data_IF_984425693029
#
_entry.id   IF_984425693029
#
_cell.length_a   1.000
_cell.length_b   1.000
_cell.length_c   1.000
_cell.angle_alpha   90.00
_cell.angle_beta   90.00
_cell.angle_gamma   90.00
#
_symmetry.space_group_name_H-M   'P 1'
#
loop_
_entity.id
_entity.type
_entity.pdbx_description
1 polymer ?
#
# COMPACT_ATOMS: atom_id res chain seq x y z
N UNK A 1 73.86 -8.56 4.02
CA UNK A 1 73.04 -8.90 2.80
C UNK A 1 72.36 -10.13 3.57
N UNK A 2 70.92 -9.88 3.41
CA UNK A 2 70.20 -8.94 2.43
C UNK A 2 68.61 -9.32 2.52
N UNK A 3 68.18 -8.01 2.71
CA UNK A 3 66.73 -7.52 3.08
C UNK A 3 65.45 -8.10 1.70
N UNK A 4 64.45 -8.90 1.62
CA UNK A 4 63.43 -8.78 0.81
C UNK A 4 61.90 -8.90 1.46
N UNK A 5 61.42 -7.95 1.37
CA UNK A 5 60.39 -7.23 1.74
C UNK A 5 59.42 -7.77 0.87
N UNK A 6 58.40 -8.87 1.71
CA UNK A 6 56.94 -8.80 1.23
C UNK A 6 55.87 -8.01 1.48
N UNK A 7 55.65 -6.82 0.53
CA UNK A 7 54.72 -6.02 1.09
C UNK A 7 53.16 -6.55 0.94
N UNK A 8 52.19 -6.03 1.47
CA UNK A 8 51.03 -6.58 1.82
C UNK A 8 49.67 -6.39 0.99
N UNK A 9 49.23 -7.40 0.60
CA UNK A 9 47.46 -6.96 0.30
C UNK A 9 46.87 -7.60 1.18
N UNK A 10 46.17 -6.82 1.78
CA UNK A 10 44.99 -6.57 3.20
C UNK A 10 44.13 -6.65 2.43
N UNK A 11 43.37 -7.07 1.51
CA UNK A 11 42.29 -7.67 0.79
C UNK A 11 41.14 -7.04 1.54
N UNK A 12 40.71 -5.25 1.69
CA UNK A 12 39.71 -5.21 2.15
C UNK A 12 38.72 -5.69 2.04
N UNK A 13 37.92 -6.61 2.39
CA UNK A 13 36.60 -7.39 2.46
C UNK A 13 35.67 -6.95 3.24
N UNK A 14 35.28 -5.36 3.39
CA UNK A 14 34.92 -4.74 4.28
C UNK A 14 33.78 -4.59 3.11
N UNK A 15 32.43 -5.25 4.16
CA UNK A 15 30.97 -4.53 4.06
C UNK A 15 30.37 -4.63 2.31
N UNK A 16 30.55 -5.45 1.65
CA UNK A 16 29.10 -5.97 0.86
C UNK A 16 28.14 -6.62 2.17
N UNK A 17 27.56 -5.67 2.88
CA UNK A 17 26.25 -6.40 3.05
C UNK A 17 25.49 -6.85 1.95
N UNK A 18 25.19 -8.30 2.16
CA UNK A 18 23.98 -8.61 1.40
C UNK A 18 22.81 -8.01 1.44
N UNK A 19 22.49 -7.04 1.18
CA UNK A 19 21.22 -6.16 0.59
C UNK A 19 20.54 -7.20 0.29
N UNK A 20 20.02 -8.02 1.30
CA UNK A 20 18.69 -8.97 0.84
C UNK A 20 17.69 -8.35 0.44
N UNK A 21 17.67 -8.31 -0.86
CA UNK A 21 17.16 -8.09 -2.48
C UNK A 21 15.64 -8.02 -1.74
N UNK A 22 15.34 -6.77 -0.76
CA UNK A 22 13.77 -6.86 -0.15
C UNK A 22 13.22 -6.98 -1.16
N UNK A 23 12.44 -8.05 -1.31
CA UNK A 23 10.71 -8.35 -2.07
C UNK A 23 9.91 -7.60 -1.92
N UNK A 24 9.70 -6.56 -2.51
CA UNK A 24 8.82 -5.95 -2.90
C UNK A 24 7.96 -6.44 -3.94
N UNK A 25 6.40 -6.68 -3.83
CA UNK A 25 5.61 -6.49 -4.73
C UNK A 25 4.84 -4.93 -5.52
N UNK A 26 4.63 -4.15 -4.37
CA UNK A 26 4.24 -3.00 -4.54
C UNK A 26 5.14 -1.91 -3.91
N UNK A 27 4.93 -0.92 -4.74
CA UNK A 27 5.72 0.56 -4.20
C UNK A 27 5.24 1.86 -3.72
N UNK A 28 5.12 2.47 -3.32
CA UNK A 28 4.03 3.95 -3.04
C UNK A 28 4.98 4.86 -2.82
N UNK A 29 4.45 6.00 -3.73
CA UNK A 29 4.86 7.22 -3.46
C UNK A 29 3.86 7.88 -2.74
N UNK A 30 4.34 8.66 -1.36
CA UNK A 30 3.07 10.08 -0.84
C UNK A 30 3.71 11.32 -0.79
N UNK A 31 2.72 12.28 -1.39
CA UNK A 31 3.61 13.50 -1.16
C UNK A 31 3.98 14.11 0.22
N UNK A 32 4.38 15.18 0.10
CA UNK A 32 4.42 16.67 1.19
C UNK A 32 2.85 16.67 1.94
N UNK A 33 2.29 17.09 0.69
CA UNK A 33 0.80 17.60 1.20
C UNK A 33 0.17 16.63 1.60
N UNK A 34 -0.23 15.48 0.96
CA UNK A 34 -0.68 14.00 1.86
C UNK A 34 -0.38 13.65 3.25
N UNK A 35 0.91 13.91 3.57
CA UNK A 35 1.52 13.62 4.98
C UNK A 35 1.56 14.90 5.73
N UNK A 36 1.43 15.37 4.92
CA UNK A 36 0.76 17.23 5.98
C UNK A 36 -0.43 16.62 6.27
N UNK A 37 -1.59 16.37 5.91
CA UNK A 37 -2.94 16.07 5.94
C UNK A 37 -2.82 14.96 6.65
N UNK A 38 -2.72 13.88 6.32
CA UNK A 38 -2.67 12.59 7.46
C UNK A 38 -1.81 13.36 8.88
N UNK A 39 -0.64 13.50 9.28
CA UNK A 39 -0.37 13.78 10.62
C UNK A 39 -1.13 15.39 11.35
N UNK A 40 -1.70 16.23 10.39
CA UNK A 40 -2.70 17.43 10.42
C UNK A 40 -3.99 16.60 11.78
N UNK A 41 -4.84 15.46 10.58
CA UNK A 41 -5.79 14.96 10.94
C UNK A 41 -5.20 13.98 12.40
N UNK A 42 -4.31 13.15 12.35
CA UNK A 42 -3.93 12.54 13.49
C UNK A 42 -2.99 13.32 14.79
N UNK A 43 -2.75 14.22 15.00
CA UNK A 43 -2.07 15.04 15.38
C UNK A 43 -3.18 16.22 16.22
N UNK A 44 -4.08 17.27 15.32
CA UNK A 44 -4.91 18.05 15.79
C UNK A 44 -6.39 17.38 15.63
N UNK A 45 -6.82 17.12 14.69
CA UNK A 45 -7.87 16.59 14.77
C UNK A 45 -8.67 15.65 15.71
N UNK A 46 -8.14 14.97 15.88
CA UNK A 46 -7.96 13.96 16.70
C UNK A 46 -7.84 14.47 18.51
N UNK A 47 -7.40 15.74 18.47
CA UNK A 47 -7.55 16.31 19.80
C UNK A 47 -6.12 15.62 20.52
N UNK A 48 -5.52 14.32 19.84
CA UNK A 48 -4.61 14.23 20.52
C UNK A 48 -3.15 14.93 21.35
N UNK A 49 -2.80 16.49 20.46
CA UNK A 49 -1.69 17.07 20.80
C UNK A 49 -2.32 17.58 22.14
N UNK A 50 -3.94 18.42 22.05
CA UNK A 50 -4.38 19.28 23.02
C UNK A 50 -4.75 18.75 24.19
N UNK A 51 -4.72 17.32 24.08
CA UNK A 51 -4.95 16.38 25.51
C UNK A 51 -3.66 16.19 26.31
N UNK A 52 -2.74 15.83 25.56
CA UNK A 52 -1.20 15.81 25.97
C UNK A 52 -0.88 16.94 26.57
N UNK A 53 -0.86 18.23 25.97
CA UNK A 53 -0.26 19.55 26.64
C UNK A 53 -1.43 19.94 27.75
N UNK A 54 -2.87 19.40 27.76
CA UNK A 54 -3.28 20.14 28.95
C UNK A 54 -2.93 19.02 30.26
N UNK A 55 -2.27 18.25 30.50
CA UNK A 55 -1.73 17.33 31.61
C UNK A 55 -0.49 18.04 31.72
N UNK A 56 -0.14 19.03 31.23
CA UNK A 56 1.47 20.02 31.86
C UNK A 56 1.48 20.73 32.61
N UNK A 57 2.55 20.30 33.76
CA UNK A 57 2.76 20.88 34.54
C UNK A 57 3.82 22.21 34.65
N UNK A 58 3.47 23.38 34.96
CA UNK A 58 4.56 24.47 34.69
C UNK A 58 5.18 24.63 36.16
N UNK A 59 7.03 25.08 35.98
CA UNK A 59 7.12 24.94 37.36
C UNK A 59 6.61 26.36 37.80
N UNK A 60 6.50 26.50 39.22
CA UNK A 60 6.39 28.06 39.53
C UNK A 60 7.93 28.88 39.32
N UNK A 61 7.71 30.07 39.23
CA UNK A 61 8.64 31.35 38.33
C UNK A 61 9.12 31.99 39.92
N UNK A 62 10.51 31.75 40.37
CA UNK A 62 10.71 32.59 41.50
C UNK A 62 11.77 33.68 40.74
N UNK A 63 11.75 34.74 41.64
CA UNK A 63 12.55 36.27 41.31
C UNK A 63 13.36 36.92 42.54
N UNK A 64 14.73 35.99 42.74
CA UNK A 64 15.10 36.95 44.09
C UNK A 64 15.36 38.16 43.91
N UNK A 65 15.05 39.43 44.37
CA UNK A 65 14.58 41.09 44.39
C UNK A 65 16.15 41.39 44.07
N UNK A 66 16.31 42.53 43.63
CA UNK A 66 17.51 42.96 43.54
C UNK A 66 17.74 44.11 44.19
N UNK A 67 18.35 45.42 44.72
CA UNK A 67 18.60 46.80 45.04
C UNK A 67 17.42 47.17 44.95
N UNK A 68 16.77 47.48 43.58
CA UNK A 68 15.96 47.96 43.14
C UNK A 68 14.57 47.46 42.35
N UNK A 69 14.27 45.97 42.93
CA UNK A 69 13.18 45.28 42.44
C UNK A 69 12.83 44.34 43.56
N UNK A 70 11.62 44.40 43.93
CA UNK A 70 10.70 43.28 45.08
C UNK A 70 10.77 41.94 44.50
N UNK A 71 10.71 41.07 45.38
CA UNK A 71 10.56 39.70 44.90
C UNK A 71 9.54 39.11 44.34
N UNK A 72 9.65 38.16 43.53
CA UNK A 72 8.57 38.07 42.85
C UNK A 72 7.80 36.95 42.62
N UNK A 73 7.04 36.26 42.78
CA UNK A 73 6.96 34.65 42.93
C UNK A 73 5.45 34.32 41.85
N UNK A 74 5.66 33.49 41.20
CA UNK A 74 4.33 33.18 40.18
C UNK A 74 4.82 32.05 40.12
N UNK A 75 2.55 31.43 40.84
CA UNK A 75 2.65 30.07 41.66
C UNK A 75 1.83 29.58 40.65
N UNK A 76 0.67 28.21 40.51
CA UNK A 76 -0.09 28.01 39.93
C UNK A 76 -0.47 28.36 38.95
N UNK A 77 0.75 28.79 37.98
CA UNK A 77 0.53 28.09 36.42
C UNK A 77 0.53 27.01 35.67
N UNK A 78 -1.25 27.19 35.05
CA UNK A 78 -1.18 26.42 34.15
C UNK A 78 -1.59 26.48 32.19
N UNK A 79 -2.16 25.84 31.85
CA UNK A 79 -2.29 26.33 30.51
C UNK A 79 -4.01 26.48 30.50
N UNK A 80 -4.52 27.30 30.24
CA UNK A 80 -5.89 27.87 29.92
C UNK A 80 -6.23 27.12 28.64
N UNK A 81 -5.55 27.07 27.64
CA UNK A 81 -6.08 27.08 26.64
C UNK A 81 -5.08 27.15 24.93
N UNK A 82 -4.96 25.95 24.64
CA UNK A 82 -4.27 25.38 23.29
C UNK A 82 -4.81 26.41 22.42
N UNK A 83 -3.93 27.33 21.60
CA UNK A 83 -4.38 27.36 19.96
C UNK A 83 -3.34 26.78 18.49
N UNK A 84 -4.01 25.78 18.45
CA UNK A 84 -3.14 25.11 16.36
C UNK A 84 -3.15 25.57 15.68
N UNK A 85 -2.84 26.86 15.12
CA UNK A 85 -3.03 26.88 14.10
C UNK A 85 -2.66 26.64 12.95
N UNK A 86 -1.41 26.05 12.87
CA UNK A 86 -0.67 24.88 11.53
C UNK A 86 0.29 23.99 11.73
N UNK A 87 -0.06 23.07 11.44
CA UNK A 87 1.03 21.75 11.28
C UNK A 87 1.80 22.19 9.86
N UNK A 88 3.05 21.69 9.69
CA UNK A 88 3.22 21.78 8.31
C UNK A 88 4.47 20.91 8.04
N UNK A 89 4.55 20.01 6.76
CA UNK A 89 5.57 18.87 6.80
C UNK A 89 6.35 19.30 5.40
N UNK A 90 7.77 18.65 6.05
CA UNK A 90 8.93 18.93 4.91
C UNK A 90 9.37 17.60 4.51
N UNK A 91 9.76 17.17 3.53
CA UNK A 91 10.69 16.18 3.50
C UNK A 91 11.95 16.39 3.24
N UNK A 92 12.56 15.73 4.33
CA UNK A 92 14.73 15.88 3.89
C UNK A 92 15.00 14.73 3.05
N UNK A 93 15.39 15.01 2.10
CA UNK A 93 16.47 13.95 1.29
C UNK A 93 17.35 12.94 2.07
N UNK A 94 16.73 11.38 2.19
CA UNK A 94 17.93 11.02 3.24
C UNK A 94 17.88 10.73 4.83
N UNK A 95 16.95 11.70 5.13
CA UNK A 95 16.78 12.12 6.50
C UNK A 95 15.93 11.62 6.86
N UNK A 96 14.07 12.30 6.37
CA UNK A 96 13.35 11.87 6.90
C UNK A 96 11.82 12.97 7.15
N UNK A 97 11.38 12.95 7.85
CA UNK A 97 10.30 13.76 7.60
C UNK A 97 10.15 14.97 9.10
N UNK A 98 10.52 16.06 8.37
CA UNK A 98 10.69 17.42 8.97
C UNK A 98 9.04 18.40 9.84
N UNK A 99 8.58 18.03 10.93
CA UNK A 99 7.33 18.11 11.27
C UNK A 99 7.91 19.94 11.70
N UNK A 100 6.34 20.81 11.52
CA UNK A 100 6.91 22.10 12.40
C UNK A 100 5.32 22.07 12.94
N UNK A 101 5.41 22.69 14.63
CA UNK A 101 3.93 22.84 15.05
C UNK A 101 4.00 24.32 15.00
N UNK A 102 3.11 24.99 14.84
CA UNK A 102 2.74 26.42 15.50
C UNK A 102 1.67 26.34 15.92
N UNK A 103 1.74 26.80 17.48
CA UNK A 103 0.98 27.10 18.40
C UNK A 103 0.84 27.86 19.16
N UNK A 104 -0.08 28.77 20.27
CA UNK A 104 -0.62 30.17 20.83
C UNK A 104 -0.72 29.29 21.91
N UNK A 105 0.33 29.12 23.34
CA UNK A 105 -0.22 29.12 24.58
C UNK A 105 -1.03 29.39 25.73
N UNK A 106 -2.07 29.64 26.30
CA UNK A 106 -2.51 30.76 26.84
C UNK A 106 -2.39 30.43 28.25
N UNK A 107 -1.79 31.08 29.23
CA UNK A 107 -0.96 30.51 30.07
C UNK A 107 -1.94 31.33 31.68
N UNK A 108 -2.36 30.70 32.62
CA UNK A 108 -2.64 31.43 34.01
C UNK A 108 -2.13 31.24 35.17
N UNK A 109 -1.90 32.24 35.79
CA UNK A 109 -1.25 31.99 37.48
C UNK A 109 -1.72 32.85 38.18
N UNK A 110 -0.94 33.02 39.32
CA UNK A 110 -0.69 33.78 40.59
C UNK A 110 0.50 34.73 40.44
N UNK A 111 0.51 36.25 40.39
CA UNK A 111 1.55 37.18 40.27
C UNK A 111 1.58 37.61 42.03
N UNK A 112 2.95 37.27 42.61
CA UNK A 112 2.77 38.18 43.52
C UNK A 112 4.14 39.05 43.76
N UNK A 113 4.16 40.17 43.92
CA UNK A 113 5.42 41.49 43.59
C UNK A 113 4.95 41.54 45.10
N UNK A 114 6.04 41.72 45.58
CA UNK A 114 6.23 41.89 47.51
C UNK A 114 5.09 41.48 48.12
N UNK A 115 3.99 42.45 48.56
CA UNK A 115 2.80 42.04 49.08
C UNK A 115 1.53 41.67 48.42
N UNK A 116 1.61 42.72 47.32
CA UNK A 116 0.27 42.56 46.37
C UNK A 116 0.32 41.03 45.39
N UNK A 117 -0.84 40.44 45.60
CA UNK A 117 -1.08 39.21 44.81
C UNK A 117 -1.93 39.80 43.67
N UNK A 118 -1.59 39.57 42.75
CA UNK A 118 -2.81 39.16 41.44
C UNK A 118 -2.47 38.27 39.92
N UNK A 119 -3.45 38.13 39.48
CA UNK A 119 -3.46 37.02 38.29
C UNK A 119 -3.00 37.87 37.14
N UNK A 120 -2.13 36.95 36.63
CA UNK A 120 -1.36 37.00 35.50
C UNK A 120 -1.56 35.92 34.59
N UNK A 121 -1.67 36.78 32.98
CA UNK A 121 -2.06 36.39 32.06
C UNK A 121 -1.14 36.00 30.75
N UNK A 122 -0.82 34.75 30.40
CA UNK A 122 0.09 34.79 29.72
C UNK A 122 0.08 34.42 28.18
N UNK A 123 0.53 35.05 27.54
CA UNK A 123 -0.29 34.40 25.49
C UNK A 123 1.64 34.11 24.90
N UNK A 124 2.13 32.76 24.64
CA UNK A 124 2.87 32.75 24.05
C UNK A 124 3.05 31.95 23.15
N UNK A 125 3.78 32.27 22.36
CA UNK A 125 3.99 32.11 20.50
C UNK A 125 4.96 31.00 20.73
N UNK A 126 4.55 29.82 19.95
CA UNK A 126 5.66 28.72 20.23
C UNK A 126 6.08 27.80 18.51
N UNK A 127 6.92 27.66 18.23
CA UNK A 127 6.77 26.95 17.37
C UNK A 127 8.12 25.52 17.46
N UNK A 128 7.68 24.83 17.39
CA UNK A 128 8.43 23.30 17.96
C UNK A 128 8.65 22.93 16.41
N UNK A 129 9.71 22.35 16.40
CA UNK A 129 10.21 21.59 14.95
C UNK A 129 11.11 19.95 15.29
N UNK A 130 10.55 19.36 14.84
CA UNK A 130 11.26 18.26 15.07
C UNK A 130 11.46 16.97 13.95
N UNK A 131 12.53 16.50 13.76
CA UNK A 131 12.43 15.35 12.61
C UNK A 131 12.32 13.91 12.89
N UNK A 132 11.49 14.04 12.33
CA UNK A 132 11.22 12.15 12.47
C UNK A 132 11.56 11.11 11.40
N UNK A 133 12.22 10.07 12.14
CA UNK A 133 12.83 9.24 11.00
C UNK A 133 12.43 7.51 11.20
N UNK A 134 12.78 7.02 10.14
CA UNK A 134 12.55 5.44 10.58
C UNK A 134 13.49 5.05 10.39
N UNK A 135 13.42 3.99 11.46
CA UNK A 135 15.06 2.89 12.33
C UNK A 135 14.84 1.70 12.18
N UNK A 136 15.38 0.85 12.08
CA UNK A 136 15.01 -0.99 12.69
C UNK A 136 14.39 -1.06 12.18
N UNK A 137 14.67 -1.40 10.79
CA UNK A 137 13.24 -2.40 9.54
C UNK A 137 13.72 -3.87 10.48
N UNK A 138 12.47 -4.57 10.87
CA UNK A 138 12.45 -6.22 11.25
C UNK A 138 11.72 -6.65 10.68
N UNK A 139 11.34 -7.63 9.94
CA UNK A 139 10.06 -8.67 9.96
C UNK A 139 8.84 -6.86 9.30
N UNK A 140 8.41 -6.27 8.48
CA UNK A 140 7.69 -5.37 8.42
C UNK A 140 7.52 -4.41 8.98
N UNK A 141 8.08 -4.51 10.06
CA UNK A 141 7.80 -3.10 11.47
C UNK A 141 9.43 -2.27 11.03
N UNK A 142 8.74 -0.94 11.51
CA UNK A 142 9.77 -0.13 11.20
C UNK A 142 9.94 0.82 12.97
N UNK A 143 10.92 1.03 13.51
CA UNK A 143 10.92 1.83 14.56
C UNK A 143 10.51 3.53 14.07
N UNK A 144 10.03 4.23 14.84
CA UNK A 144 10.06 6.03 14.28
C UNK A 144 10.42 6.71 15.69
N UNK A 145 11.63 7.21 15.22
CA UNK A 145 12.50 8.07 16.78
C UNK A 145 12.28 10.19 15.88
N UNK A 146 12.08 10.42 16.64
CA UNK A 146 12.50 11.80 16.75
C UNK A 146 13.85 12.40 16.83
N UNK A 147 14.31 12.96 15.91
CA UNK A 147 15.66 13.36 16.16
C UNK A 147 15.38 15.05 16.44
N UNK A 148 16.49 15.67 16.92
CA UNK A 148 16.66 17.22 17.46
C UNK A 148 15.31 17.98 17.11
N UNK A 149 14.32 17.28 18.32
CA UNK A 149 13.37 18.18 18.87
C UNK A 149 13.51 19.92 19.42
N UNK A 150 13.75 21.12 18.60
CA UNK A 150 13.29 22.10 19.02
C UNK A 150 12.35 23.11 19.10
N UNK A 151 12.03 23.74 19.88
CA UNK A 151 10.93 24.22 20.21
C UNK A 151 11.33 25.98 20.48
N UNK A 152 11.15 26.71 19.78
CA UNK A 152 11.60 28.38 19.43
C UNK A 152 10.54 29.12 19.80
N UNK A 153 10.63 29.81 21.25
CA UNK A 153 9.65 31.21 21.68
C UNK A 153 9.41 32.11 20.64
N UNK A 154 8.50 32.48 20.19
CA UNK A 154 8.16 33.43 19.45
C UNK A 154 7.04 34.89 20.30
N UNK A 155 6.28 35.53 19.76
CA UNK A 155 5.99 36.34 20.78
C UNK A 155 5.20 36.41 22.20
N UNK A 156 5.90 36.75 23.09
CA UNK A 156 5.30 36.61 24.58
C UNK A 156 5.10 37.76 25.08
N UNK A 157 3.09 37.81 25.53
CA UNK A 157 2.58 39.03 25.86
C UNK A 157 2.00 38.57 26.95
N UNK A 158 2.51 39.37 28.45
CA UNK A 158 2.14 39.39 29.58
C UNK A 158 1.24 39.92 29.35
N UNK A 159 0.23 39.77 30.76
CA UNK A 159 -0.86 41.15 30.80
C UNK A 159 -1.21 40.51 32.53
N UNK A 160 -0.70 41.44 32.99
CA UNK A 160 -1.41 41.47 34.91
C UNK A 160 -3.26 42.16 34.68
N UNK A 161 -3.72 41.93 35.87
CA UNK A 161 -4.94 42.66 35.86
C UNK A 161 -4.95 44.04 36.49
N UNK A 162 -4.20 44.21 37.37
CA UNK A 162 -3.90 45.41 37.43
C UNK A 162 -3.57 46.40 35.96
N UNK A 163 -3.19 46.09 35.19
CA UNK A 163 -2.53 46.68 33.67
C UNK A 163 -1.27 46.98 34.11
N UNK A 164 -0.18 47.11 34.91
CA UNK A 164 1.22 47.82 35.55
C UNK A 164 1.98 46.22 35.00
N UNK A 165 2.78 46.52 33.86
CA UNK A 165 3.83 45.29 33.98
C UNK A 165 4.96 46.31 34.56
N UNK A 166 5.88 45.71 35.41
CA UNK A 166 7.45 46.06 35.66
C UNK A 166 8.12 45.00 34.34
N UNK A 167 9.06 45.62 34.33
CA UNK A 167 10.45 45.42 33.41
C UNK A 167 11.07 44.35 33.73
N UNK A 168 10.72 43.90 35.43
CA UNK A 168 11.88 42.81 35.90
C UNK A 168 11.00 41.59 36.16
N UNK A 169 9.24 41.50 36.08
CA UNK A 169 8.09 40.68 36.36
C UNK A 169 8.68 40.16 34.45
N UNK A 170 8.52 40.75 33.40
CA UNK A 170 8.63 40.72 32.38
C UNK A 170 9.97 39.51 31.76
N UNK A 171 10.94 40.38 32.10
CA UNK A 171 12.75 39.58 32.35
C UNK A 171 12.51 38.26 32.97
N UNK A 172 12.14 38.26 34.02
CA UNK A 172 11.91 36.64 34.78
C UNK A 172 10.94 35.97 33.86
N UNK A 173 9.90 36.11 33.67
CA UNK A 173 8.88 34.99 32.80
C UNK A 173 9.49 34.80 31.73
N UNK A 174 9.90 35.47 30.59
CA UNK A 174 10.73 35.53 29.63
C UNK A 174 11.72 34.28 29.71
N UNK A 175 12.76 34.40 30.30
CA UNK A 175 13.87 33.52 31.06
C UNK A 175 13.43 32.32 31.30
N UNK A 176 12.50 32.40 32.03
CA UNK A 176 12.26 31.19 32.57
C UNK A 176 10.98 30.23 31.77
N UNK A 177 10.08 30.74 31.26
CA UNK A 177 9.76 30.04 29.74
C UNK A 177 10.37 29.47 28.54
N UNK A 178 11.57 30.64 28.85
CA UNK A 178 12.73 30.15 27.42
C UNK A 178 13.18 28.73 27.83
N UNK A 179 13.77 28.45 29.28
CA UNK A 179 14.17 28.07 29.36
C UNK A 179 13.50 26.53 29.82
N UNK A 180 12.13 26.27 30.20
CA UNK A 180 11.31 25.43 30.35
C UNK A 180 10.35 24.54 29.70
N UNK A 181 10.08 25.72 28.68
CA UNK A 181 9.28 25.30 27.62
C UNK A 181 9.49 24.08 27.02
N UNK A 182 10.40 24.30 26.26
CA UNK A 182 11.24 23.44 25.29
C UNK A 182 11.63 21.88 26.19
N UNK A 183 11.60 21.80 27.48
CA UNK A 183 12.00 20.61 28.28
C UNK A 183 10.50 20.05 28.52
N UNK A 184 9.54 20.48 27.99
CA UNK A 184 7.91 20.44 28.42
C UNK A 184 7.07 20.01 27.06
N UNK A 185 7.64 20.78 26.37
CA UNK A 185 7.21 20.59 24.94
C UNK A 185 7.14 19.49 24.09
N UNK A 186 8.68 19.46 23.87
CA UNK A 186 9.66 18.15 23.31
C UNK A 186 9.22 16.78 23.51
N UNK A 187 8.86 16.64 24.70
CA UNK A 187 8.79 15.02 24.97
C UNK A 187 7.19 14.94 24.94
N UNK A 188 6.28 16.31 24.82
CA UNK A 188 4.74 15.82 24.35
C UNK A 188 4.94 15.60 23.14
N UNK A 189 5.36 16.15 21.97
CA UNK A 189 5.53 15.63 20.70
C UNK A 189 6.25 14.71 20.58
N UNK A 190 6.87 14.05 21.13
CA UNK A 190 7.63 12.45 21.09
C UNK A 190 6.68 12.03 21.20
N UNK A 191 5.54 11.30 22.65
CA UNK A 191 4.79 10.92 22.44
C UNK A 191 3.60 10.67 21.70
N UNK A 192 2.99 11.85 20.82
CA UNK A 192 2.13 11.85 20.21
C UNK A 192 2.54 11.89 18.82
N UNK A 193 3.63 11.90 18.18
CA UNK A 193 4.22 11.15 17.15
C UNK A 193 4.30 9.86 17.22
N UNK A 194 4.91 9.01 18.54
CA UNK A 194 4.62 7.43 18.45
C UNK A 194 3.73 7.01 18.57
N UNK A 195 2.12 7.59 19.33
CA UNK A 195 0.93 7.08 19.32
C UNK A 195 0.52 7.20 17.17
N UNK A 196 0.70 8.18 16.89
CA UNK A 196 0.43 8.35 15.63
C UNK A 196 0.83 7.54 15.04
N UNK A 197 2.29 7.24 15.11
CA UNK A 197 3.06 6.09 14.32
C UNK A 197 2.32 4.84 14.50
N UNK A 198 1.75 4.47 15.73
CA UNK A 198 1.01 3.25 15.76
C UNK A 198 0.31 2.90 15.35
N UNK A 199 -0.75 4.26 14.96
CA UNK A 199 -1.76 4.03 14.65
C UNK A 199 -2.06 4.31 12.94
N UNK A 200 -0.48 4.53 11.97
CA UNK A 200 -0.43 4.79 10.69
C UNK A 200 0.58 3.82 10.09
N UNK A 201 1.61 2.94 11.05
CA UNK A 201 2.11 1.63 10.79
C UNK A 201 0.74 0.64 10.78
N UNK A 202 0.10 0.63 11.57
CA UNK A 202 -1.40 -0.30 11.46
C UNK A 202 -2.37 -0.70 10.21
N UNK A 203 -1.77 0.98 9.36
CA UNK A 203 -2.61 0.29 8.29
C UNK A 203 -1.93 -0.30 6.96
N UNK A 204 -0.03 0.06 7.36
CA UNK A 204 0.52 -0.69 6.33
C UNK A 204 0.83 -2.46 6.55
N UNK A 205 0.19 -2.78 7.81
CA UNK A 205 0.07 -3.82 8.05
C UNK A 205 -1.32 -4.91 7.78
N UNK A 206 -2.06 -5.57 6.93
CA UNK A 206 -2.93 -5.17 6.65
C UNK A 206 -3.52 -7.12 6.37
N UNK A 207 -3.94 -7.50 6.88
CA UNK A 207 -4.67 -9.21 5.80
C UNK A 207 -5.95 -8.83 4.92
N UNK A 208 -6.03 -8.93 4.08
CA UNK A 208 -7.49 -8.59 3.20
C UNK A 208 -7.61 -9.72 2.44
N UNK A 209 -8.95 -9.91 3.09
CA UNK A 209 -9.57 -11.26 2.17
C UNK A 209 -10.10 -11.37 0.28
N UNK A 210 -9.46 -11.85 -0.72
CA UNK A 210 -9.71 -11.75 -1.54
C UNK A 210 -11.20 -12.82 -1.96
N UNK A 211 -12.27 -12.15 -1.23
CA UNK A 211 -13.85 -13.06 -1.89
C UNK A 211 -13.27 -14.32 -0.84
N UNK A 212 -13.68 -15.31 -1.86
CA UNK A 212 -13.07 -16.94 -0.80
C UNK A 212 -12.04 -17.49 -1.65
N UNK A 213 -11.27 -17.14 -2.92
CA UNK A 213 -9.99 -17.39 -3.03
C UNK A 213 -8.89 -17.58 -2.50
N UNK A 214 -8.69 -16.50 -1.49
CA UNK A 214 -7.67 -16.44 -0.24
C UNK A 214 -7.79 -15.35 0.10
N UNK A 215 -6.30 -14.83 1.06
CA UNK A 215 -6.26 -13.81 1.28
C UNK A 215 -4.84 -12.82 0.89
N UNK A 216 -4.54 -11.56 0.78
CA UNK A 216 -3.29 -10.60 0.54
C UNK A 216 -2.77 -10.05 2.06
N UNK A 217 -1.87 -10.33 2.10
CA UNK A 217 -1.25 -9.78 3.44
C UNK A 217 -0.45 -8.55 3.07
N UNK A 218 -0.58 -7.54 2.80
CA UNK A 218 0.56 -5.99 2.40
C UNK A 218 1.39 -5.95 3.99
N UNK A 219 2.53 -5.32 4.04
CA UNK A 219 3.57 -5.08 4.80
C UNK A 219 4.79 -4.44 4.61
N UNK A 220 5.17 -3.45 4.78
CA UNK A 220 6.38 -3.24 4.96
C UNK A 220 7.60 -4.03 4.29
N UNK A 221 8.07 -4.40 3.51
CA UNK A 221 9.13 -4.79 2.50
C UNK A 221 10.78 -4.22 3.06
N UNK A 222 10.32 -2.65 2.88
CA UNK A 222 12.00 -1.86 3.62
C UNK A 222 12.01 -1.06 4.40
N UNK A 223 12.49 -0.15 4.57
CA UNK A 223 12.87 0.97 5.46
C UNK A 223 12.12 2.31 4.90
N UNK A 224 10.80 3.15 5.15
CA UNK A 224 10.50 4.68 4.64
C UNK A 224 11.91 4.80 3.43
N UNK A 225 11.63 5.76 2.64
CA UNK A 225 12.85 6.83 2.50
C UNK A 225 12.02 7.71 1.93
N UNK A 226 12.77 9.22 1.95
CA UNK A 226 12.69 10.31 1.53
C UNK A 226 13.13 10.82 0.32
N UNK A 227 12.59 11.54 -0.56
CA UNK A 227 13.29 11.58 -1.73
C UNK A 227 13.60 13.55 -1.54
N UNK A 228 12.99 13.94 -0.75
CA UNK A 228 12.24 15.17 -0.88
C UNK A 228 11.09 15.63 -1.72
N UNK A 229 11.34 15.23 -2.84
CA UNK A 229 9.94 15.53 -3.55
C UNK A 229 8.52 14.15 -2.89
N UNK A 230 9.29 13.52 -2.29
CA UNK A 230 7.50 12.23 -2.14
C UNK A 230 7.96 11.26 -0.64
N UNK A 231 7.76 10.71 -0.01
CA UNK A 231 7.68 9.66 0.89
C UNK A 231 7.76 8.48 0.33
N UNK A 232 8.82 7.89 0.11
CA UNK A 232 8.54 6.50 -0.59
C UNK A 232 8.45 5.50 0.20
N UNK A 233 7.65 4.24 0.09
CA UNK A 233 7.43 2.97 0.92
C UNK A 233 7.59 1.35 -0.32
N UNK A 234 7.86 0.92 0.21
CA UNK A 234 7.68 -0.63 -0.46
C UNK A 234 6.84 -1.42 0.27
N UNK A 235 5.94 -2.27 -0.36
CA UNK A 235 5.20 -2.85 0.62
C UNK A 235 5.24 -4.60 0.15
N UNK A 236 5.44 -5.11 0.59
CA UNK A 236 4.90 -6.80 0.09
C UNK A 236 3.94 -7.03 0.45
N UNK A 237 3.45 -7.93 -0.83
CA UNK A 237 1.97 -7.87 -0.83
C UNK A 237 1.71 -9.86 -0.79
N UNK A 238 1.89 -10.52 -0.31
CA UNK A 238 2.16 -11.75 0.09
C UNK A 238 0.42 -12.57 0.14
N UNK A 239 0.64 -13.18 -0.94
CA UNK A 239 -0.67 -14.08 -2.27
C UNK A 239 -0.73 -15.04 -1.35
N UNK A 240 -1.60 -15.24 -0.22
CA UNK A 240 -2.05 -16.69 0.12
C UNK A 240 -3.14 -17.45 -0.68
N UNK A 241 -3.52 -18.42 -0.56
CA UNK A 241 -4.38 -19.63 -0.55
C UNK A 241 -5.05 -19.76 0.46
N UNK A 242 -6.36 -20.86 0.04
CA UNK A 242 -7.34 -20.99 1.26
C UNK A 242 -6.59 -22.24 2.08
N UNK A 243 -5.78 -21.98 3.25
CA UNK A 243 -4.98 -23.07 3.48
C UNK A 243 -3.29 -22.70 4.00
N UNK A 244 -3.54 -21.33 3.73
CA UNK A 244 -1.76 -21.25 3.98
C UNK A 244 -0.78 -21.08 3.51
N UNK A 245 -0.84 -21.76 1.85
CA UNK A 245 0.22 -21.72 1.20
C UNK A 245 0.22 -20.35 0.63
N UNK A 246 1.85 -19.77 0.57
CA UNK A 246 2.00 -18.52 -0.61
C UNK A 246 2.11 -18.90 -1.92
N UNK A 247 1.91 -17.97 -2.73
CA UNK A 247 1.97 -17.76 -4.37
C UNK A 247 3.22 -17.17 -4.53
N UNK A 248 4.29 -18.20 -4.84
CA UNK A 248 5.34 -17.29 -5.19
C UNK A 248 5.37 -16.19 -5.85
N UNK A 249 5.93 -15.16 -6.26
CA UNK A 249 6.29 -14.02 -6.81
C UNK A 249 7.64 -13.06 -6.66
N UNK A 250 8.16 -12.86 -8.08
CA UNK A 250 9.82 -12.34 -8.20
C UNK A 250 9.38 -11.10 -7.74
N UNK A 251 10.25 -10.45 -6.95
CA UNK A 251 9.98 -8.84 -6.35
C UNK A 251 11.39 -7.90 -6.66
N UNK A 252 11.62 -8.01 -7.71
CA UNK A 252 12.66 -6.96 -8.22
C UNK A 252 12.43 -5.32 -8.08
N UNK A 253 13.57 -4.57 -7.69
CA UNK A 253 13.39 -3.54 -7.70
C UNK A 253 12.55 -2.82 -8.72
N UNK A 254 11.25 -1.79 -9.03
CA UNK A 254 10.98 -1.22 -9.89
C UNK A 254 11.40 0.56 -9.61
N UNK A 255 11.83 0.86 -10.84
CA UNK A 255 11.71 2.71 -10.51
C UNK A 255 10.29 2.89 -10.79
N UNK A 256 9.71 3.02 -8.93
CA UNK A 256 8.38 4.10 -8.82
C UNK A 256 7.89 5.23 -10.40
N UNK A 257 7.00 5.84 -11.04
CA UNK A 257 7.03 6.72 -11.96
C UNK A 257 7.24 8.32 -10.77
N UNK A 258 7.47 9.20 -11.17
CA UNK A 258 8.01 10.47 -10.72
C UNK A 258 6.73 11.19 -10.20
N UNK A 259 6.18 11.50 -8.67
CA UNK A 259 5.07 11.75 -8.05
C UNK A 259 4.75 13.30 -8.76
N UNK A 260 3.63 13.51 -9.71
CA UNK A 260 3.16 14.42 -10.26
C UNK A 260 2.02 15.06 -9.08
N UNK A 261 1.51 16.24 -9.27
CA UNK A 261 0.81 16.78 -8.66
C UNK A 261 -0.63 16.19 -7.96
N UNK A 262 0.21 13.93 -7.41
CA UNK A 262 -0.97 13.79 -6.54
C UNK A 262 -0.73 13.37 -5.71
N UNK A 263 -1.64 13.11 -4.41
CA UNK A 263 -1.59 12.77 -3.12
C UNK A 263 -0.49 11.61 -3.08
N UNK A 264 -0.94 10.32 -3.81
CA UNK A 264 -0.74 9.13 -3.79
C UNK A 264 -0.78 8.21 -4.86
N UNK A 265 0.72 7.63 -5.01
CA UNK A 265 0.80 6.95 -6.72
C UNK A 265 1.40 5.33 -5.98
N UNK A 266 0.57 5.02 -6.73
CA UNK A 266 0.49 3.08 -6.04
C UNK A 266 1.08 2.38 -7.04
N UNK A 267 2.06 1.91 -6.96
CA UNK A 267 3.00 0.81 -8.21
C UNK A 267 2.39 -0.48 -7.92
N UNK A 268 1.93 -1.54 -8.85
CA UNK A 268 1.70 -2.60 -8.78
C UNK A 268 2.50 -3.37 -9.82
N UNK A 269 3.14 -4.04 -9.40
CA UNK A 269 4.43 -5.05 -10.02
C UNK A 269 3.29 -6.20 -10.58
N UNK A 270 3.93 -6.73 -12.17
CA UNK A 270 3.24 -7.63 -13.27
C UNK A 270 3.68 -8.73 -12.32
N UNK A 271 4.53 -9.17 -11.82
CA UNK A 271 5.00 -10.35 -10.70
C UNK A 271 3.78 -10.62 -9.45
N UNK A 272 3.30 -9.34 -8.63
CA UNK A 272 2.43 -9.68 -8.11
C UNK A 272 0.76 -9.85 -8.47
N UNK A 273 0.63 -9.12 -9.38
CA UNK A 273 -0.58 -9.29 -10.05
C UNK A 273 -0.50 -11.01 -11.03
N UNK A 274 0.38 -11.60 -11.38
CA UNK A 274 0.66 -12.74 -11.47
C UNK A 274 -0.10 -13.73 -10.79
N UNK A 275 0.30 -13.81 -9.57
CA UNK A 275 0.49 -14.26 -8.28
C UNK A 275 -1.50 -14.15 -7.51
N UNK A 276 -1.48 -13.05 -8.08
CA UNK A 276 -3.61 -12.85 -7.09
C UNK A 276 -4.19 -13.44 -8.83
N UNK A 277 -3.70 -12.98 -10.17
CA UNK A 277 -4.74 -14.08 -10.86
C UNK A 277 -4.44 -15.34 -11.00
N UNK A 278 -3.27 -15.95 -10.12
CA UNK A 278 -3.52 -17.40 -10.19
C UNK A 278 -3.76 -17.59 -8.94
N UNK A 279 -4.36 -17.14 -8.17
CA UNK A 279 -5.32 -17.19 -6.79
C UNK A 279 -6.58 -16.81 -7.54
N UNK A 280 -7.06 -15.63 -8.49
CA UNK A 280 -8.55 -15.63 -8.92
C UNK A 280 -9.18 -16.53 -9.58
N UNK A 281 -7.91 -17.59 -10.43
CA UNK A 281 -8.57 -17.77 -11.76
C UNK A 281 -8.60 -19.06 -11.74
N UNK A 282 -8.84 -19.96 -10.42
CA UNK A 282 -9.13 -21.30 -10.30
C UNK A 282 -10.18 -21.64 -10.44
N UNK A 283 -10.33 -22.19 -11.94
CA UNK A 283 -12.07 -22.52 -12.52
C UNK A 283 -11.76 -23.48 -12.39
N UNK A 284 -12.49 -25.29 -12.22
CA UNK A 284 -12.27 -25.99 -11.97
C UNK A 284 -12.90 -26.46 -13.59
N UNK A 285 -12.42 -27.93 -13.91
CA UNK A 285 -12.83 -28.35 -15.04
C UNK A 285 -14.13 -27.98 -15.84
N UNK A 286 -14.53 -27.64 -16.83
CA UNK A 286 -16.06 -27.34 -16.70
C UNK A 286 -16.71 -28.67 -17.97
N UNK A 287 -17.29 -29.30 -17.71
CA UNK A 287 -17.68 -30.42 -18.80
C UNK A 287 -19.44 -30.12 -18.82
N UNK A 288 -19.61 -30.54 -19.99
CA UNK A 288 -20.87 -29.96 -20.85
C UNK A 288 -21.60 -30.64 -21.95
N UNK A 289 -22.91 -30.74 -22.51
CA UNK A 289 -23.29 -31.28 -23.68
C UNK A 289 -23.39 -30.52 -24.93
N UNK A 290 -22.81 -30.19 -26.30
CA UNK A 290 -22.44 -29.62 -27.18
C UNK A 290 -23.96 -29.44 -27.52
N UNK A 291 -24.25 -28.54 -26.98
CA UNK A 291 -25.96 -27.78 -27.64
C UNK A 291 -25.88 -26.31 -27.33
N UNK A 292 -27.04 -25.59 -28.24
CA UNK A 292 -27.12 -24.41 -28.66
C UNK A 292 -27.44 -23.83 -27.15
N UNK A 293 -28.06 -24.43 -26.13
CA UNK A 293 -28.48 -23.96 -25.02
C UNK A 293 -26.99 -23.73 -24.15
N UNK A 294 -26.12 -24.28 -24.68
CA UNK A 294 -24.64 -24.28 -24.03
C UNK A 294 -23.71 -22.98 -24.55
N UNK A 295 -24.02 -23.29 -25.80
CA UNK A 295 -23.64 -21.99 -26.80
C UNK A 295 -23.90 -22.06 -27.85
N UNK A 296 -24.09 -20.34 -28.43
CA UNK A 296 -24.84 -20.18 -29.93
C UNK A 296 -24.18 -20.94 -30.74
N UNK A 297 -23.01 -21.49 -31.06
CA UNK A 297 -22.18 -22.08 -32.11
C UNK A 297 -22.16 -23.92 -32.06
N UNK A 298 -22.82 -24.66 -31.36
CA UNK A 298 -22.86 -25.73 -31.01
C UNK A 298 -22.83 -26.58 -32.13
N UNK A 299 -24.62 -26.34 -32.88
CA UNK A 299 -24.41 -27.05 -34.04
C UNK A 299 -23.64 -27.13 -35.07
N UNK A 300 -22.86 -25.72 -35.42
CA UNK A 300 -21.83 -25.71 -36.55
C UNK A 300 -20.54 -26.60 -35.85
N UNK A 301 -20.18 -26.47 -34.37
CA UNK A 301 -18.65 -27.16 -34.02
C UNK A 301 -18.94 -28.62 -34.17
N UNK A 302 -20.31 -29.16 -33.98
CA UNK A 302 -20.54 -30.61 -34.06
C UNK A 302 -20.67 -30.78 -35.86
N UNK A 303 -21.08 -30.49 -36.63
CA UNK A 303 -20.82 -30.55 -37.86
C UNK A 303 -19.52 -30.75 -38.16
N UNK A 304 -18.56 -29.43 -37.87
CA UNK A 304 -17.34 -29.46 -38.21
C UNK A 304 -16.16 -30.72 -37.74
N UNK A 305 -16.57 -30.77 -36.50
CA UNK A 305 -16.42 -32.00 -36.09
C UNK A 305 -16.66 -33.33 -36.69
N UNK A 306 -17.95 -33.89 -36.89
CA UNK A 306 -18.37 -34.93 -37.71
C UNK A 306 -17.76 -34.47 -39.24
N UNK A 307 -17.55 -33.70 -40.13
CA UNK A 307 -16.86 -33.64 -41.45
C UNK A 307 -15.23 -33.84 -41.15
N UNK A 308 -14.95 -33.56 -39.77
CA UNK A 308 -13.00 -34.45 -39.97
C UNK A 308 -12.92 -35.89 -39.41
N UNK A 309 -13.95 -36.42 -38.69
CA UNK A 309 -13.72 -37.97 -38.58
C UNK A 309 -13.32 -38.43 -39.96
N UNK A 310 -12.75 -39.47 -40.12
CA UNK A 310 -12.35 -40.40 -41.18
C UNK A 310 -13.29 -41.42 -41.40
N UNK A 311 -13.80 -41.60 -42.42
CA UNK A 311 -14.77 -42.70 -43.04
C UNK A 311 -14.78 -43.85 -42.15
N UNK A 312 -13.19 -44.38 -41.59
CA UNK A 312 -13.31 -45.31 -40.94
C UNK A 312 -13.76 -45.34 -39.70
N UNK A 313 -14.31 -44.78 -38.82
CA UNK A 313 -14.67 -44.68 -37.67
C UNK A 313 -16.18 -45.13 -37.73
N UNK A 314 -16.53 -46.29 -37.79
CA UNK A 314 -17.65 -46.91 -37.85
C UNK A 314 -18.47 -46.50 -36.38
N UNK A 315 -17.83 -46.37 -35.04
CA UNK A 315 -17.49 -45.91 -33.80
C UNK A 315 -18.22 -44.96 -33.46
N UNK A 316 -18.17 -43.67 -34.40
CA UNK A 316 -17.99 -41.96 -34.51
C UNK A 316 -19.96 -41.91 -34.74
N UNK A 317 -20.15 -42.71 -35.96
CA UNK A 317 -20.90 -42.46 -36.37
C UNK A 317 -22.61 -42.78 -35.41
N UNK A 318 -22.58 -42.61 -34.19
CA UNK A 318 -23.89 -42.99 -33.33
C UNK A 318 -24.58 -41.26 -33.41
N UNK A 319 -25.90 -41.78 -32.32
CA UNK A 319 -27.01 -40.74 -31.76
C UNK A 319 -26.92 -40.12 -30.74
N UNK A 320 -25.47 -40.80 -30.32
CA UNK A 320 -25.40 -39.76 -28.94
C UNK A 320 -24.15 -38.41 -29.02
N UNK A 321 -25.06 -37.47 -28.22
CA UNK A 321 -24.60 -36.62 -28.23
C UNK A 321 -22.87 -36.17 -27.98
N UNK A 322 -22.01 -35.18 -28.41
CA UNK A 322 -20.87 -34.29 -28.21
C UNK A 322 -20.73 -33.91 -27.22
N UNK A 323 -19.70 -34.47 -26.20
CA UNK A 323 -19.33 -33.66 -24.74
C UNK A 323 -18.16 -33.04 -24.77
N UNK A 324 -17.87 -31.69 -24.53
CA UNK A 324 -16.91 -31.18 -24.16
C UNK A 324 -16.45 -30.81 -22.84
N UNK A 325 -15.27 -31.12 -22.46
CA UNK A 325 -14.45 -30.33 -21.27
C UNK A 325 -13.58 -29.24 -21.61
N UNK A 326 -13.79 -28.42 -21.00
CA UNK A 326 -12.70 -27.42 -20.81
C UNK A 326 -11.88 -27.23 -19.61
N UNK A 327 -10.26 -27.67 -19.28
CA UNK A 327 -9.92 -27.70 -18.47
C UNK A 327 -8.47 -26.40 -18.64
N UNK A 328 -8.30 -25.52 -17.79
CA UNK A 328 -7.70 -24.67 -17.74
C UNK A 328 -6.05 -25.37 -17.64
N UNK A 329 -4.91 -24.60 -18.22
CA UNK A 329 -3.60 -25.70 -18.81
C UNK A 329 -2.68 -24.79 -17.76
N UNK A 330 -1.69 -24.77 -16.83
CA UNK A 330 -0.78 -23.75 -15.86
C UNK A 330 -1.09 -22.32 -15.47
N UNK A 331 -1.21 -21.84 -15.21
CA UNK A 331 -1.04 -20.46 -14.53
C UNK A 331 -1.08 -19.21 -15.63
N UNK A 332 -2.19 -18.21 -14.98
CA UNK A 332 -2.36 -16.94 -16.25
C UNK A 332 -1.50 -16.22 -15.76
N UNK A 333 -1.30 -15.59 -17.18
CA UNK A 333 0.64 -14.92 -16.89
C UNK A 333 -0.35 -12.81 -17.71
N UNK A 334 -0.04 -12.42 -17.02
CA UNK A 334 -0.54 -10.91 -17.38
C UNK A 334 1.06 -10.42 -17.48
N UNK A 335 0.78 -9.53 -18.20
CA UNK A 335 1.98 -8.65 -19.17
C UNK A 335 1.55 -7.65 -19.58
N UNK A 336 2.41 -6.55 -18.67
CA UNK A 336 2.04 -4.98 -18.62
C UNK A 336 3.22 -4.55 -19.95
N UNK A 337 2.51 -3.82 -21.02
CA UNK A 337 3.42 -3.26 -22.01
C UNK A 337 2.76 -1.49 -21.51
N UNK A 338 3.71 -0.78 -22.39
CA UNK A 338 3.16 0.62 -22.52
C UNK A 338 1.80 0.99 -22.69
N UNK A 339 1.41 1.50 -22.12
CA UNK A 339 -0.60 1.76 -22.17
C UNK A 339 -1.55 0.57 -22.71
N UNK A 340 -0.80 -0.93 -22.21
CA UNK A 340 -1.44 -2.23 -22.75
C UNK A 340 -0.98 -3.15 -21.94
N UNK A 341 -2.15 -3.94 -21.21
CA UNK A 341 -2.31 -5.18 -20.45
C UNK A 341 -2.87 -6.38 -21.11
N UNK A 342 -1.78 -7.60 -21.15
CA UNK A 342 -2.55 -8.87 -21.67
C UNK A 342 -2.28 -10.30 -20.59
N UNK A 343 -3.73 -10.95 -21.03
CA UNK A 343 -3.46 -12.03 -19.82
C UNK A 343 -3.28 -13.20 -20.78
N UNK A 344 -2.16 -13.84 -21.09
CA UNK A 344 -1.85 -15.31 -21.22
C UNK A 344 -2.64 -16.32 -20.58
N UNK A 345 -3.30 -17.49 -21.10
CA UNK A 345 -4.06 -18.53 -20.75
C UNK A 345 -3.72 -19.86 -21.65
N UNK A 346 -3.82 -20.52 -21.36
CA UNK A 346 -3.69 -22.03 -21.95
C UNK A 346 -5.16 -22.90 -21.40
N UNK A 347 -6.08 -23.35 -22.65
CA UNK A 347 -6.84 -23.95 -22.00
C UNK A 347 -7.04 -25.20 -22.92
N UNK A 348 -7.48 -26.32 -22.26
CA UNK A 348 -7.62 -28.01 -22.39
C UNK A 348 -9.00 -27.86 -23.21
N UNK A 349 -9.22 -28.15 -24.52
CA UNK A 349 -10.80 -28.90 -25.06
C UNK A 349 -10.67 -30.17 -25.25
N UNK A 350 -11.18 -31.04 -24.43
CA UNK A 350 -11.78 -32.22 -24.95
C UNK A 350 -13.01 -32.36 -25.28
N UNK A 351 -13.17 -33.30 -26.33
CA UNK A 351 -14.34 -33.44 -27.23
C UNK A 351 -14.44 -34.95 -27.12
N UNK A 352 -15.56 -35.57 -26.67
CA UNK A 352 -15.79 -36.89 -26.29
C UNK A 352 -17.33 -36.99 -26.33
N UNK A 353 -17.48 -38.30 -26.62
CA UNK A 353 -18.75 -38.93 -26.96
C UNK A 353 -18.99 -39.89 -25.54
N UNK A 354 -20.31 -39.70 -24.67
CA UNK A 354 -20.25 -40.58 -23.74
C UNK A 354 -21.46 -41.41 -24.24
N UNK A 355 -21.40 -42.50 -24.45
CA UNK A 355 -22.28 -43.61 -24.32
C UNK A 355 -23.31 -43.76 -23.38
N UNK A 356 -24.01 -44.50 -23.48
CA UNK A 356 -25.08 -44.93 -22.76
C UNK A 356 -24.83 -46.11 -22.13
N UNK A 357 -24.34 -47.34 -22.39
CA UNK A 357 -24.01 -48.42 -22.04
C UNK A 357 -22.49 -48.59 -22.44
N UNK A 358 -21.47 -47.89 -22.50
CA UNK A 358 -20.04 -48.15 -22.96
C UNK A 358 -19.03 -47.13 -22.21
N UNK A 359 -17.71 -47.23 -22.72
CA UNK A 359 -16.56 -46.40 -22.21
C UNK A 359 -16.83 -45.40 -23.15
N UNK A 360 -16.35 -43.68 -22.28
CA UNK A 360 -16.25 -42.55 -23.05
C UNK A 360 -15.67 -42.79 -24.25
N UNK A 361 -15.51 -42.57 -25.40
CA UNK A 361 -14.90 -42.30 -26.81
C UNK A 361 -14.65 -40.96 -26.86
N UNK A 362 -12.89 -40.78 -26.69
CA UNK A 362 -12.47 -39.52 -26.72
C UNK A 362 -11.88 -39.29 -28.41
N UNK A 363 -12.51 -37.97 -28.69
CA UNK A 363 -12.39 -37.83 -30.11
C UNK A 363 -10.94 -36.98 -31.01
N UNK A 364 -10.67 -35.57 -29.82
CA UNK A 364 -10.01 -34.76 -29.64
C UNK A 364 -9.54 -34.03 -28.69
N UNK A 365 -8.31 -33.98 -28.29
CA UNK A 365 -7.72 -32.97 -27.57
C UNK A 365 -7.04 -32.32 -28.21
N UNK A 366 -7.57 -30.75 -27.78
CA UNK A 366 -6.87 -29.26 -28.10
C UNK A 366 -6.43 -28.62 -27.41
N UNK A 367 -5.17 -28.15 -27.64
CA UNK A 367 -4.85 -26.90 -26.67
C UNK A 367 -4.81 -25.64 -27.48
N UNK A 368 -6.07 -24.36 -27.05
CA UNK A 368 -6.40 -23.47 -27.38
C UNK A 368 -5.30 -22.43 -26.03
N UNK A 369 -4.11 -21.78 -27.07
CA UNK A 369 -3.38 -20.48 -26.32
C UNK A 369 -4.32 -19.22 -26.36
N UNK A 370 -4.57 -18.47 -25.57
CA UNK A 370 -5.46 -17.32 -25.57
C UNK A 370 -4.69 -15.83 -24.84
N UNK A 371 -4.71 -14.98 -25.95
CA UNK A 371 -4.59 -13.62 -25.33
C UNK A 371 -5.55 -12.88 -25.30
N UNK A 372 -5.83 -12.28 -23.88
CA UNK A 372 -6.89 -11.68 -23.52
C UNK A 372 -6.50 -10.24 -23.32
N UNK A 373 -7.19 -9.19 -24.09
CA UNK A 373 -7.36 -7.82 -23.25
C UNK A 373 -7.63 -7.61 -22.00
N UNK A 374 -7.22 -6.69 -21.86
CA UNK A 374 -7.09 -6.53 -20.01
C UNK A 374 -7.73 -5.18 -20.23
N UNK A 375 -9.19 -5.10 -19.58
CA UNK A 375 -9.26 -3.95 -19.41
C UNK A 375 -9.29 -3.71 -17.33
N UNK A 376 -9.08 -2.49 -17.28
CA UNK A 376 -8.73 -1.92 -16.06
C UNK A 376 -10.03 -0.99 -15.29
N UNK A 377 -10.32 -1.57 -14.16
CA UNK A 377 -10.84 0.08 -13.39
C UNK A 377 -11.00 -0.31 -11.85
N UNK A 378 -11.40 0.92 -11.18
CA UNK A 378 -11.43 0.84 -10.10
C UNK A 378 -12.90 0.82 -9.05
N UNK A 379 -12.83 -0.08 -8.08
CA UNK A 379 -14.32 0.24 -7.80
C UNK A 379 -13.84 -0.19 -6.11
N UNK A 380 -14.74 0.21 -4.97
CA UNK A 380 -14.90 0.24 -4.00
C UNK A 380 -13.07 0.28 -3.02
N UNK A 381 -12.43 0.83 -3.66
CA UNK A 381 -10.92 0.36 -3.23
C UNK A 381 -10.21 -0.84 -3.92
N UNK A 382 -11.00 -1.55 -4.70
CA UNK A 382 -10.53 -2.59 -5.74
C UNK A 382 -10.01 -2.54 -6.91
N UNK A 383 -8.77 -2.92 -7.34
CA UNK A 383 -8.45 -2.93 -9.06
C UNK A 383 -9.61 -4.16 -9.23
N UNK A 384 -10.58 -3.60 -10.47
CA UNK A 384 -11.17 -5.06 -10.57
C UNK A 384 -10.87 -4.92 -12.47
N UNK A 385 -11.02 -5.99 -12.61
CA UNK A 385 -9.79 -6.72 -14.12
C UNK A 385 -11.29 -7.49 -15.24
N UNK A 386 -11.42 -6.88 -16.37
CA UNK A 386 -11.93 -7.42 -16.86
C UNK A 386 -11.20 -7.40 -18.61
N UNK A 387 -11.52 -9.61 -18.88
CA UNK A 387 -10.69 -9.69 -19.84
C UNK A 387 -11.60 -9.82 -21.20
N UNK A 388 -11.08 -9.83 -22.33
CA UNK A 388 -11.55 -9.39 -23.38
C UNK A 388 -11.32 -10.67 -24.60
N UNK A 389 -11.68 -11.45 -25.31
CA UNK A 389 -10.67 -12.19 -26.03
C UNK A 389 -10.43 -11.36 -27.17
N UNK A 390 -8.57 -11.44 -27.01
CA UNK A 390 -7.88 -11.01 -28.55
C UNK A 390 -7.45 -11.53 -29.33
N UNK A 391 -6.56 -12.55 -29.25
CA UNK A 391 -6.32 -13.67 -30.14
C UNK A 391 -6.46 -15.29 -29.07
N UNK A 392 -6.50 -15.74 -30.20
CA UNK A 392 -6.55 -17.70 -29.73
C UNK A 392 -5.55 -18.58 -31.12
N UNK A 393 -5.07 -19.37 -30.35
CA UNK A 393 -4.31 -20.31 -31.10
C UNK A 393 -4.62 -21.62 -30.86
N UNK A 394 -4.67 -22.53 -31.91
CA UNK A 394 -5.28 -23.81 -31.66
C UNK A 394 -4.39 -24.87 -32.14
N UNK A 395 -3.66 -25.55 -31.23
CA UNK A 395 -3.39 -26.73 -31.58
C UNK A 395 -4.00 -28.45 -31.43
N UNK A 396 -3.71 -29.13 -32.29
CA UNK A 396 -4.05 -30.55 -31.82
C UNK A 396 -2.95 -30.97 -31.13
N UNK A 397 -3.47 -31.82 -29.96
CA UNK A 397 -2.58 -32.72 -28.91
C UNK A 397 -2.78 -34.21 -28.90
N UNK A 398 -4.02 -34.47 -29.24
CA UNK A 398 -4.26 -35.90 -30.01
C UNK A 398 -5.30 -36.21 -30.27
N UNK A 399 -5.99 -37.10 -31.00
CA UNK A 399 -6.88 -37.48 -31.90
C UNK A 399 -6.88 -39.32 -32.39
N UNK A 400 -7.73 -39.68 -31.34
CA UNK A 400 -8.04 -41.48 -30.82
C UNK A 400 -8.51 -41.71 -31.98
N UNK A 401 -9.35 -40.68 -32.91
CA UNK A 401 -10.12 -41.38 -34.61
C UNK A 401 -9.79 -40.87 -35.52
N UNK A 402 -8.01 -40.43 -35.75
CA UNK A 402 -7.63 -40.14 -36.69
C UNK A 402 -7.75 -38.61 -37.49
N UNK A 403 -8.07 -37.98 -36.66
CA UNK A 403 -8.77 -36.09 -37.24
C UNK A 403 -6.70 -36.31 -36.81
N UNK A 404 -7.08 -35.09 -38.45
CA UNK A 404 -4.82 -34.42 -38.52
C UNK A 404 -5.10 -33.05 -38.89
N UNK A 405 -6.21 -32.71 -39.16
CA UNK A 405 -6.27 -31.45 -39.81
C UNK A 405 -7.43 -30.60 -38.74
N UNK A 406 -7.18 -29.39 -37.95
CA UNK A 406 -7.97 -29.02 -37.45
C UNK A 406 -8.50 -27.66 -37.84
N UNK A 407 -8.09 -27.43 -39.17
CA UNK A 407 -7.81 -25.34 -39.25
C UNK A 407 -9.51 -25.01 -39.23
N UNK A 408 -10.66 -25.83 -39.45
CA UNK A 408 -12.03 -25.30 -39.72
C UNK A 408 -12.68 -25.33 -38.35
N UNK A 409 -11.99 -25.53 -37.10
CA UNK A 409 -12.32 -25.47 -35.54
C UNK A 409 -12.23 -24.93 -35.35
N UNK A 410 -10.99 -23.83 -35.58
CA UNK A 410 -10.69 -22.22 -34.99
C UNK A 410 -11.92 -21.05 -34.79
N UNK A 411 -12.66 -21.11 -35.67
CA UNK A 411 -13.79 -19.73 -35.13
C UNK A 411 -14.64 -20.02 -34.63
N UNK A 412 -14.82 -21.66 -34.70
CA UNK A 412 -15.84 -22.72 -33.71
C UNK A 412 -15.33 -22.69 -31.89
N UNK A 413 -14.06 -23.07 -31.93
CA UNK A 413 -13.83 -22.76 -30.46
C UNK A 413 -13.46 -21.51 -30.13
N UNK A 414 -13.42 -20.63 -30.78
CA UNK A 414 -13.18 -19.35 -30.30
C UNK A 414 -15.13 -18.89 -29.83
N UNK A 415 -15.46 -18.96 -30.43
CA UNK A 415 -16.89 -18.68 -30.33
C UNK A 415 -17.29 -19.33 -28.59
N UNK A 416 -17.09 -20.85 -28.82
CA UNK A 416 -17.21 -21.69 -27.45
C UNK A 416 -16.59 -21.26 -26.34
N UNK A 417 -15.50 -20.89 -25.98
CA UNK A 417 -14.66 -19.82 -25.36
C UNK A 417 -14.81 -18.68 -24.67
N UNK A 418 -15.43 -17.61 -26.07
CA UNK A 418 -15.94 -16.85 -25.45
C UNK A 418 -17.10 -16.39 -24.99
N UNK A 419 -18.42 -17.67 -25.20
CA UNK A 419 -19.56 -17.75 -24.35
C UNK A 419 -19.37 -18.65 -23.08
N UNK A 420 -18.70 -19.28 -23.21
CA UNK A 420 -18.56 -20.68 -22.07
C UNK A 420 -17.66 -20.06 -21.05
N UNK A 421 -16.39 -20.18 -21.45
CA UNK A 421 -14.86 -19.98 -20.26
C UNK A 421 -14.98 -18.55 -19.72
N UNK A 422 -14.96 -17.25 -21.14
CA UNK A 422 -14.48 -15.93 -20.62
C UNK A 422 -16.01 -15.26 -19.83
N UNK A 423 -17.00 -15.68 -19.36
CA UNK A 423 -17.64 -15.12 -18.29
C UNK A 423 -17.77 -15.57 -17.02
N UNK A 424 -17.12 -16.77 -16.86
CA UNK A 424 -16.67 -17.28 -16.01
C UNK A 424 -15.54 -17.01 -15.34
N UNK A 425 -14.50 -16.40 -15.92
CA UNK A 425 -13.25 -15.87 -15.51
C UNK A 425 -14.02 -14.50 -15.58
N UNK A 426 -14.26 -13.72 -16.04
CA UNK A 426 -15.16 -12.43 -15.52
C UNK A 426 -15.79 -12.12 -14.34
N UNK A 427 -16.64 -13.53 -14.11
CA UNK A 427 -17.15 -13.63 -12.69
C UNK A 427 -16.24 -13.96 -11.74
N UNK A 428 -15.03 -14.17 -11.36
CA UNK A 428 -14.25 -14.62 -10.71
C UNK A 428 -13.10 -13.73 -9.92
N UNK A 429 -12.90 -12.24 -11.46
CA UNK A 429 -12.20 -11.43 -11.66
C UNK A 429 -12.74 -9.91 -10.87
N UNK A 430 -14.39 -9.95 -11.03
CA UNK A 430 -14.96 -8.92 -10.74
C UNK A 430 -15.29 -8.92 -9.21
N UNK A 431 -14.72 -10.05 -8.44
CA UNK A 431 -14.36 -9.55 -6.89
C UNK A 431 -12.94 -8.56 -6.89
N UNK A 432 -12.39 -8.19 -7.75
CA UNK A 432 -11.54 -7.30 -7.57
C UNK A 432 -10.03 -7.56 -6.73
N UNK A 433 -8.92 -6.97 -7.07
CA UNK A 433 -8.05 -6.79 -6.22
C UNK A 433 -7.92 -5.80 -5.23
N UNK A 434 -7.80 -6.24 -3.61
CA UNK A 434 -8.32 -4.68 -2.91
C UNK A 434 -7.15 -4.42 -2.52
N UNK A 435 -7.09 -3.17 -2.94
CA UNK A 435 -5.56 -2.13 -2.60
C UNK A 435 -5.22 -1.53 -1.18
N UNK A 436 -4.06 -1.59 -0.66
CA UNK A 436 -3.36 -1.47 0.79
C UNK A 436 -4.06 -0.21 0.73
N UNK A 437 -4.91 0.37 2.21
CA UNK A 437 -4.84 1.28 2.86
C UNK A 437 -3.65 1.85 3.46
N UNK A 438 -2.83 2.80 2.40
CA UNK A 438 -1.45 3.33 2.53
C UNK A 438 -1.52 5.20 3.60
N UNK A 439 -1.70 5.00 4.71
CA UNK A 439 -1.09 5.42 5.65
C UNK A 439 -2.72 6.24 5.77
N UNK A 440 -3.72 5.37 5.67
CA UNK A 440 -5.03 5.89 6.25
C UNK A 440 -5.44 6.84 4.53
N UNK A 441 -5.07 7.36 3.50
CA UNK A 441 -5.46 8.22 2.18
C UNK A 441 -6.31 7.84 1.66
N UNK A 442 -7.69 7.94 1.22
CA UNK A 442 -8.68 7.59 0.59
C UNK A 442 -8.24 7.62 -0.65
N UNK A 443 -8.84 6.53 -1.65
CA UNK A 443 -8.63 6.45 -3.07
C UNK A 443 -9.96 6.96 -3.54
N UNK A 444 -9.76 8.31 -3.96
CA UNK A 444 -11.32 9.15 -4.55
C UNK A 444 -11.34 9.59 -5.58
N UNK A 445 -10.25 9.94 -6.70
CA UNK A 445 -9.83 10.48 -7.99
C UNK A 445 -8.68 9.62 -8.60
N UNK A 446 -8.97 8.35 -8.62
CA UNK A 446 -8.06 7.81 -9.37
C UNK A 446 -7.33 7.31 -10.45
N UNK A 447 -6.43 8.28 -10.98
CA UNK A 447 -6.26 7.70 -12.84
C UNK A 447 -4.39 6.23 -12.72
N UNK A 448 -5.24 5.72 -13.65
CA UNK A 448 -4.82 4.24 -13.89
C UNK A 448 -4.07 4.31 -15.30
N UNK A 449 -2.43 3.89 -14.83
CA UNK A 449 -1.86 3.99 -15.79
C UNK A 449 -0.91 2.43 -15.59
N UNK A 450 -0.80 2.28 -17.82
CA UNK A 450 -0.17 0.59 -17.75
C UNK A 450 1.58 1.08 -18.45
#
# INVERSE_FOLDING_TARGET
MTMLKLFGIVFFCGLLSPSQEVLSGLSCAVSPGAMQNVLSDAILQNGLLQQHLQGLVLPNIMGDGSLLSSPTSITGLHLVKVRLPKLSVVLLPGIGVQLTIAAKLELSGNCLVGLLSELINILVDVKITANIKCTNFESGTVQVVIEDCLCVLGTVKIKLLSGLLSLSVNEIVLKQLTATLPGLLCPVVDIVVNLVNIQLLGTLNAVIPVGTAGTIHYRLASLPFTSGLFLGLDLDGAVKQVGGSVIPHDSSASTLPPLLDKLLVLGLRQSFLNAVLSLLIQIPPQTFTCTPEAFSGASHLQEAIMTLIPAGCSTCHGTSPLSIKLTLSGNPLILLEENKATVELSVMIQVFIKRLDGPVLNLLLLKADLSLNVHVSIAGGRLVLGLSLGSTSLSLKSSDVGISNISILEPHCRSLLVETLLPLINGTLSIGIPLPNVLGIPLIKVDIQI
#
